data_IF_412031540794
#
_entry.id   IF_412031540794
#
_cell.length_a   1.000
_cell.length_b   1.000
_cell.length_c   1.000
_cell.angle_alpha   90.00
_cell.angle_beta   90.00
_cell.angle_gamma   90.00
#
_symmetry.space_group_name_H-M   'P 1'
#
loop_
_entity.id
_entity.type
_entity.pdbx_description
1 polymer ?
#
# COMPACT_ATOMS: atom_id res chain seq x y z
N UNK A 1 34.36 17.19 34.82
CA UNK A 1 32.90 17.18 35.40
C UNK A 1 32.40 17.54 34.41
N UNK A 2 32.51 18.65 33.84
CA UNK A 2 31.71 19.12 32.44
C UNK A 2 31.79 18.51 31.07
N UNK A 3 32.79 17.29 30.72
CA UNK A 3 33.31 16.56 29.47
C UNK A 3 32.35 14.86 29.79
N UNK A 4 32.16 15.30 30.73
CA UNK A 4 31.17 13.53 31.54
C UNK A 4 29.42 13.90 30.63
N UNK A 5 28.97 14.88 30.71
CA UNK A 5 27.71 15.59 31.26
C UNK A 5 27.29 15.33 29.56
N UNK A 6 27.95 15.78 28.60
CA UNK A 6 28.00 15.96 27.09
C UNK A 6 27.97 14.68 26.56
N UNK A 7 28.75 13.38 27.06
CA UNK A 7 28.61 12.55 26.70
C UNK A 7 27.29 11.37 26.51
N UNK A 8 26.73 11.92 27.99
CA UNK A 8 25.71 10.98 28.64
C UNK A 8 24.38 11.62 27.23
N UNK A 9 24.05 13.27 27.34
CA UNK A 9 23.17 13.59 26.18
C UNK A 9 22.85 13.14 24.87
N UNK A 10 24.31 13.13 24.33
CA UNK A 10 25.11 12.57 23.21
C UNK A 10 24.08 11.09 23.29
N UNK A 11 24.48 10.05 23.60
CA UNK A 11 24.14 8.86 23.83
C UNK A 11 22.66 8.80 24.28
N UNK A 12 21.95 9.05 24.97
CA UNK A 12 20.38 9.42 24.92
C UNK A 12 19.76 9.96 24.01
N UNK A 13 20.23 10.80 22.93
CA UNK A 13 19.29 11.62 21.79
C UNK A 13 19.54 10.23 20.45
N UNK A 14 20.63 9.06 20.57
CA UNK A 14 20.73 8.17 19.86
C UNK A 14 19.79 7.05 20.23
N UNK A 15 19.53 6.59 21.66
CA UNK A 15 19.10 5.91 21.70
C UNK A 15 16.89 5.95 21.24
N UNK A 16 16.93 7.05 21.40
CA UNK A 16 15.66 7.57 20.60
C UNK A 16 15.20 7.62 19.28
N UNK A 17 16.35 7.63 18.84
CA UNK A 17 15.98 7.93 17.17
C UNK A 17 15.34 5.96 16.75
N UNK A 18 16.29 5.37 17.48
CA UNK A 18 16.32 3.91 16.91
C UNK A 18 15.00 3.13 17.39
N UNK A 19 14.26 3.64 18.34
CA UNK A 19 12.65 3.24 19.07
C UNK A 19 11.91 3.73 17.94
N UNK A 20 12.01 4.54 16.83
CA UNK A 20 11.03 5.26 16.18
C UNK A 20 11.38 4.43 14.70
N UNK A 21 12.23 3.85 14.15
CA UNK A 21 12.70 3.30 13.03
C UNK A 21 12.19 1.62 13.52
N UNK A 22 10.44 1.96 13.10
CA UNK A 22 9.75 0.29 13.56
C UNK A 22 9.76 -0.17 12.09
N UNK A 23 10.48 -1.53 11.64
CA UNK A 23 10.89 -1.83 10.53
C UNK A 23 9.25 -2.63 10.00
N UNK A 24 8.64 -2.64 10.94
CA UNK A 24 7.21 -3.90 10.76
C UNK A 24 6.26 -3.69 10.12
N UNK A 25 6.39 -2.09 10.09
CA UNK A 25 4.83 -2.05 9.09
C UNK A 25 4.56 -2.77 7.74
N UNK A 26 5.95 -2.61 7.23
CA UNK A 26 6.05 -2.73 5.47
C UNK A 26 5.22 -3.88 5.09
N UNK A 27 4.77 -5.10 5.80
CA UNK A 27 4.07 -6.15 5.39
C UNK A 27 2.48 -6.48 5.91
N UNK A 28 2.09 -5.32 6.66
CA UNK A 28 1.07 -5.51 7.38
C UNK A 28 -0.37 -5.60 6.86
N UNK A 29 -0.16 -4.23 5.33
CA UNK A 29 -1.04 -4.22 4.38
C UNK A 29 -0.80 -5.23 2.89
N UNK A 30 -0.27 -6.37 3.10
CA UNK A 30 0.30 -7.15 2.03
C UNK A 30 -1.02 -8.25 1.56
N UNK A 31 -1.39 -8.98 2.77
CA UNK A 31 -2.54 -9.53 2.99
C UNK A 31 -3.79 -8.98 2.45
N UNK A 32 -4.24 -7.64 2.97
CA UNK A 32 -5.19 -6.56 2.34
C UNK A 32 -5.93 -6.34 1.23
N UNK A 33 -4.20 -5.51 0.59
CA UNK A 33 -4.08 -5.13 -0.95
C UNK A 33 -3.87 -6.34 -1.52
N UNK A 34 -3.94 -7.11 -1.40
CA UNK A 34 -3.83 -8.68 -2.59
C UNK A 34 -4.82 -9.22 -2.67
N UNK A 35 -5.93 -9.53 -1.55
CA UNK A 35 -7.47 -9.53 -1.20
C UNK A 35 -8.14 -8.43 -2.30
N UNK A 36 -7.90 -7.15 -1.82
CA UNK A 36 -8.61 -6.05 -2.91
C UNK A 36 -8.58 -6.07 -4.14
N UNK A 37 -7.33 -6.53 -4.60
CA UNK A 37 -6.64 -6.71 -6.25
C UNK A 37 -7.33 -7.97 -6.98
N UNK A 38 -7.27 -8.85 -6.34
CA UNK A 38 -7.72 -10.40 -6.34
C UNK A 38 -9.31 -10.13 -6.09
N UNK A 39 -9.87 -9.22 -5.69
CA UNK A 39 -11.61 -9.21 -5.98
C UNK A 39 -11.62 -8.29 -7.68
N UNK A 40 -10.54 -7.05 -7.22
CA UNK A 40 -10.88 -6.33 -8.37
C UNK A 40 -10.58 -6.93 -9.96
N UNK A 41 -9.45 -8.07 -9.75
CA UNK A 41 -9.26 -8.72 -11.03
C UNK A 41 -10.26 -9.79 -11.40
N UNK A 42 -11.58 -10.07 -10.67
CA UNK A 42 -12.89 -10.48 -10.69
C UNK A 42 -13.80 -9.41 -11.32
N UNK A 43 -13.37 -8.30 -11.27
CA UNK A 43 -14.70 -7.29 -11.70
C UNK A 43 -14.09 -6.93 -12.86
N UNK A 44 -12.63 -6.80 -13.42
CA UNK A 44 -11.93 -6.57 -14.64
C UNK A 44 -12.15 -7.74 -15.08
N UNK A 45 -12.17 -8.73 -15.32
CA UNK A 45 -11.40 -10.26 -16.23
C UNK A 45 -10.96 -9.60 -17.63
N UNK A 46 -11.58 -8.85 -18.33
CA UNK A 46 -10.94 -8.42 -19.74
C UNK A 46 -9.65 -7.60 -19.81
N UNK A 47 -8.75 -7.53 -20.19
CA UNK A 47 -7.63 -6.51 -20.36
C UNK A 47 -8.27 -5.61 -20.67
N UNK A 48 -8.73 -5.67 -22.13
CA UNK A 48 -8.95 -4.58 -22.92
C UNK A 48 -9.92 -3.67 -22.42
N UNK A 49 -10.61 -4.32 -21.10
CA UNK A 49 -11.51 -3.44 -20.13
C UNK A 49 -10.84 -2.50 -19.12
N UNK A 50 -9.73 -2.80 -18.88
CA UNK A 50 -8.76 -1.76 -18.06
C UNK A 50 -8.65 -0.63 -18.52
N UNK A 51 -9.40 0.65 -18.28
CA UNK A 51 -8.87 1.56 -18.46
C UNK A 51 -8.81 2.52 -17.25
N UNK A 52 -8.39 3.71 -17.03
CA UNK A 52 -7.88 4.21 -15.91
C UNK A 52 -9.91 4.56 -14.89
N UNK A 53 -10.36 4.80 -15.96
CA UNK A 53 -11.89 5.16 -15.03
C UNK A 53 -12.00 4.07 -14.61
N UNK A 54 -12.30 2.72 -15.59
CA UNK A 54 -12.94 1.27 -15.52
C UNK A 54 -11.97 1.12 -13.46
N UNK A 55 -10.49 1.12 -13.67
CA UNK A 55 -9.83 0.59 -12.48
C UNK A 55 -10.36 1.27 -11.54
N UNK A 56 -10.54 2.64 -11.59
CA UNK A 56 -10.98 3.67 -10.39
C UNK A 56 -12.22 2.88 -9.88
N UNK A 57 -13.25 3.02 -10.76
CA UNK A 57 -14.77 2.25 -10.53
C UNK A 57 -14.33 1.39 -9.83
N UNK A 58 -13.40 -0.35 -10.22
CA UNK A 58 -13.58 -1.23 -9.75
C UNK A 58 -13.14 -0.75 -8.34
N UNK A 59 -12.21 -0.34 -8.63
CA UNK A 59 -10.68 -0.38 -7.22
C UNK A 59 -12.25 0.23 -5.93
N UNK A 60 -12.52 1.62 -6.30
CA UNK A 60 -13.72 1.77 -5.01
C UNK A 60 -14.98 1.36 -5.41
N UNK A 61 -15.34 -0.13 -5.83
CA UNK A 61 -16.50 -0.65 -5.42
C UNK A 61 -16.28 -1.94 -4.69
N UNK A 62 -14.84 -2.32 -5.04
CA UNK A 62 -14.34 -3.43 -3.88
C UNK A 62 -14.15 -3.01 -2.59
N UNK A 63 -13.71 -1.55 -3.01
CA UNK A 63 -13.57 -0.90 -1.18
C UNK A 63 -14.39 -0.46 -0.53
N UNK A 64 -15.57 -0.19 -1.11
CA UNK A 64 -16.73 0.10 -0.09
C UNK A 64 -17.42 -1.41 -0.32
N UNK A 65 -17.02 -2.31 -1.01
CA UNK A 65 -17.80 -3.84 -0.43
C UNK A 65 -17.10 -4.26 0.39
N UNK A 66 -15.76 -3.92 0.90
CA UNK A 66 -15.24 -4.74 2.20
C UNK A 66 -14.39 -3.43 3.16
N UNK A 67 -14.98 -2.62 3.29
CA UNK A 67 -14.14 -1.97 4.10
C UNK A 67 -15.45 -1.98 5.81
N UNK A 68 -14.65 -2.71 6.28
CA UNK A 68 -15.75 -3.40 7.53
C UNK A 68 -15.42 -5.20 7.69
N UNK A 69 -15.59 -5.66 6.68
CA UNK A 69 -15.37 -6.79 6.59
C UNK A 69 -14.17 -7.45 6.95
N UNK A 70 -12.81 -7.09 6.15
CA UNK A 70 -11.57 -7.24 6.27
C UNK A 70 -10.17 -6.36 7.34
N UNK A 71 -9.88 -7.00 8.42
CA UNK A 71 -8.73 -5.97 8.69
C UNK A 71 -7.73 -5.20 8.23
N UNK A 72 -7.81 -4.00 8.65
CA UNK A 72 -6.78 -3.01 7.40
C UNK A 72 -7.06 -2.87 6.23
N UNK A 73 -8.47 -3.50 5.72
CA UNK A 73 -8.84 -2.86 4.25
C UNK A 73 -8.85 -1.31 4.12
N UNK A 74 -9.20 -0.92 5.48
CA UNK A 74 -9.85 0.87 4.96
C UNK A 74 -8.17 1.35 4.88
N UNK A 75 -7.02 1.25 5.78
CA UNK A 75 -6.14 1.56 5.41
C UNK A 75 -5.38 1.33 4.01
N UNK A 76 -5.80 -0.09 3.59
CA UNK A 76 -5.19 -0.57 1.51
C UNK A 76 -5.76 0.37 1.06
N UNK A 77 -7.11 0.88 1.48
CA UNK A 77 -7.61 1.28 0.18
C UNK A 77 -7.60 3.12 0.33
N UNK A 78 -7.63 3.40 1.79
CA UNK A 78 -7.18 4.46 1.28
C UNK A 78 -5.59 5.11 1.00
N UNK A 79 -4.58 4.04 0.66
CA UNK A 79 -3.50 4.49 0.47
C UNK A 79 -4.11 4.16 -1.76
N UNK A 80 -4.95 3.87 -1.71
CA UNK A 80 -6.01 3.66 -3.39
C UNK A 80 -6.29 4.97 -3.82
N UNK A 81 -6.00 6.03 -3.20
CA UNK A 81 -6.77 7.49 -3.29
C UNK A 81 -6.00 8.15 -4.21
N UNK A 82 -6.82 8.91 -5.13
CA UNK A 82 -5.77 10.19 -6.28
C UNK A 82 -4.93 9.76 -7.20
N UNK A 83 -4.08 10.56 -7.10
CA UNK A 83 -2.55 10.11 -8.14
C UNK A 83 -2.15 8.76 -7.81
N UNK A 84 -2.55 8.28 -6.84
CA UNK A 84 -2.19 6.46 -6.82
C UNK A 84 -2.40 4.93 -7.37
N UNK A 85 -3.96 5.80 -7.92
CA UNK A 85 -4.82 5.18 -8.87
C UNK A 85 -4.00 5.06 -10.52
N UNK A 86 -3.63 6.67 -10.98
CA UNK A 86 -3.33 7.02 -11.75
C UNK A 86 -1.76 5.92 -12.24
N UNK A 87 -0.75 6.33 -11.31
CA UNK A 87 0.44 6.28 -11.40
C UNK A 87 0.47 4.35 -11.44
N UNK A 88 -0.72 3.64 -10.89
CA UNK A 88 -0.96 2.15 -11.03
C UNK A 88 -1.53 1.85 -12.09
N UNK A 89 -2.49 2.51 -12.67
CA UNK A 89 -2.92 2.50 -13.90
C UNK A 89 -2.02 2.33 -15.02
N UNK A 90 -0.77 3.09 -15.06
CA UNK A 90 0.41 3.06 -15.85
C UNK A 90 1.36 2.14 -15.56
N UNK A 91 1.60 1.55 -14.49
CA UNK A 91 2.42 0.34 -14.09
C UNK A 91 1.75 -0.67 -14.77
N UNK A 92 0.18 -1.31 -14.75
CA UNK A 92 -0.41 -1.97 -15.15
C UNK A 92 -0.36 -2.38 -16.45
N UNK A 93 -0.25 -0.96 -17.14
CA UNK A 93 -0.23 -0.60 -19.22
C UNK A 93 1.10 -0.94 -19.31
N UNK A 94 2.28 -0.66 -18.49
CA UNK A 94 3.59 -1.55 -18.60
C UNK A 94 3.49 -2.96 -18.42
N UNK A 95 2.62 -3.96 -17.63
CA UNK A 95 2.41 -4.97 -17.38
C UNK A 95 1.56 -5.46 -18.01
N UNK A 96 1.53 -5.00 -19.47
CA UNK A 96 0.52 -5.79 -20.23
C UNK A 96 -1.26 -5.78 -20.39
N UNK A 97 -1.65 -5.00 -19.17
CA UNK A 97 -3.36 -4.61 -18.53
C UNK A 97 -3.40 -5.77 -17.73
N UNK A 98 -2.16 -6.44 -16.96
CA UNK A 98 -3.12 -7.42 -16.21
C UNK A 98 -2.99 -6.97 -14.53
N UNK A 99 -4.05 -7.28 -14.20
CA UNK A 99 -4.17 -6.97 -12.50
C UNK A 99 -3.49 -8.95 -11.48
N UNK A 100 -2.21 -8.03 -11.87
CA UNK A 100 -1.49 -9.24 -10.45
C UNK A 100 -1.54 -8.98 -9.07
N UNK A 101 -2.16 -9.41 -8.31
CA UNK A 101 -2.16 -8.54 -6.95
C UNK A 101 -0.96 -8.71 -6.19
N UNK A 102 0.36 -9.57 -6.75
CA UNK A 102 1.18 -9.54 -5.84
C UNK A 102 2.56 -8.79 -6.30
N UNK A 103 2.76 -8.55 -7.69
CA UNK A 103 3.04 -7.12 -8.45
C UNK A 103 2.65 -5.85 -7.90
N UNK A 104 1.42 -5.79 -8.21
CA UNK A 104 1.01 -4.73 -8.03
C UNK A 104 0.93 -4.21 -6.06
N UNK A 105 0.78 -5.21 -5.39
CA UNK A 105 1.23 -4.91 -3.71
C UNK A 105 2.46 -4.10 -3.46
N UNK A 106 3.18 -5.00 -4.80
CA UNK A 106 4.75 -4.53 -4.45
C UNK A 106 5.19 -3.27 -4.91
N UNK A 107 4.62 -2.81 -5.80
CA UNK A 107 4.81 -1.55 -6.65
C UNK A 107 4.05 -0.40 -5.51
N UNK A 108 2.83 -0.71 -5.01
CA UNK A 108 2.63 0.14 -4.18
C UNK A 108 2.95 0.21 -2.19
N UNK A 109 4.23 -0.44 -2.10
CA UNK A 109 5.07 -0.72 -1.05
C UNK A 109 4.10 -1.05 -0.05
N UNK A 110 3.16 -1.82 -0.26
CA UNK A 110 2.22 -2.67 0.55
C UNK A 110 2.60 -4.02 1.06
N UNK A 111 3.53 -4.53 -0.26
CA UNK A 111 4.09 -5.45 0.11
C UNK A 111 5.71 -5.29 -0.10
#
# INVERSE_FOLDING_TARGET
MKSFSIVILIVAAFGVALAMYSPDAKNLLCSPCKFIFKEVAKELPEADKITEETLKVAIDVVCKRFLGAIPLAKDACEKLGGDAVDELYQFILKEGKKIDPDSICKHLHMC
#
